data_IF_848774136895
#
_entry.id   IF_848774136895
#
_cell.length_a   1.000
_cell.length_b   1.000
_cell.length_c   1.000
_cell.angle_alpha   90.00
_cell.angle_beta   90.00
_cell.angle_gamma   90.00
#
_symmetry.space_group_name_H-M   'P 1'
#
loop_
_entity.id
_entity.type
_entity.pdbx_description
1 polymer ?
#
# COMPACT_ATOMS: atom_id res chain seq x y z
N UNK A 1 7.93 4.82 19.98
CA UNK A 1 7.27 3.72 19.57
C UNK A 1 5.63 4.32 19.83
N UNK A 2 4.97 3.97 18.05
CA UNK A 2 3.52 3.76 17.93
C UNK A 2 2.90 2.69 17.68
N UNK A 3 2.50 2.10 18.56
CA UNK A 3 2.12 0.34 17.95
C UNK A 3 0.89 0.38 17.59
N UNK A 4 0.44 1.61 16.93
CA UNK A 4 -0.36 1.20 15.42
C UNK A 4 -0.41 1.23 14.69
N UNK A 5 0.71 0.99 14.13
CA UNK A 5 1.83 1.61 12.56
C UNK A 5 2.26 0.40 12.42
N UNK A 6 1.39 -0.48 11.86
CA UNK A 6 2.69 -1.71 11.22
C UNK A 6 3.37 -1.47 9.86
N UNK A 7 3.16 -0.29 9.16
CA UNK A 7 3.76 -0.09 8.46
C UNK A 7 5.11 1.06 8.56
N UNK A 8 5.61 1.25 9.62
CA UNK A 8 6.58 2.16 9.98
C UNK A 8 7.60 1.81 10.96
N UNK A 9 8.21 1.08 10.47
CA UNK A 9 9.13 0.26 11.29
C UNK A 9 9.98 1.27 11.90
N UNK A 10 10.15 1.70 12.89
CA UNK A 10 11.27 2.27 13.62
C UNK A 10 12.36 1.51 14.02
N UNK A 11 14.03 1.77 13.53
CA UNK A 11 14.85 1.62 14.03
C UNK A 11 15.57 1.66 15.39
N UNK A 12 15.49 0.74 15.92
CA UNK A 12 15.97 1.02 17.68
C UNK A 12 17.43 0.47 17.47
N UNK A 13 18.36 1.52 17.50
CA UNK A 13 19.59 1.65 17.93
C UNK A 13 20.30 1.60 19.04
N UNK A 14 21.48 0.78 19.74
CA UNK A 14 22.15 0.52 20.25
C UNK A 14 23.82 0.98 20.54
N UNK A 15 23.65 2.49 20.31
CA UNK A 15 25.13 3.05 19.84
C UNK A 15 24.95 4.44 19.08
N UNK A 16 25.83 5.34 18.61
CA UNK A 16 26.00 6.19 18.40
C UNK A 16 25.38 6.64 16.64
N UNK A 17 24.64 7.43 16.67
CA UNK A 17 24.02 7.57 15.41
C UNK A 17 24.64 8.91 14.71
N UNK A 18 24.62 8.98 13.14
CA UNK A 18 25.06 9.81 12.39
C UNK A 18 24.17 10.62 11.33
N UNK A 19 24.39 11.95 10.94
CA UNK A 19 23.51 12.02 9.81
C UNK A 19 24.52 12.14 8.31
N UNK A 20 23.91 11.21 7.34
CA UNK A 20 24.45 10.90 6.05
C UNK A 20 24.61 12.41 5.65
N UNK A 21 25.71 13.03 5.57
CA UNK A 21 25.55 14.53 4.75
C UNK A 21 26.10 14.49 3.12
N UNK A 22 26.28 13.50 2.50
CA UNK A 22 25.79 13.01 1.24
C UNK A 22 24.52 12.76 0.34
N UNK A 23 24.25 12.93 -0.50
CA UNK A 23 23.13 12.58 -1.19
C UNK A 23 22.95 10.88 -1.33
N UNK A 24 22.29 10.09 -1.04
CA UNK A 24 21.79 8.72 -1.62
C UNK A 24 21.24 8.36 -2.58
N UNK A 25 21.55 8.34 -3.71
CA UNK A 25 20.16 7.44 -4.56
C UNK A 25 19.60 6.43 -4.03
N UNK A 26 18.69 6.49 -3.81
CA UNK A 26 17.42 5.25 -3.58
C UNK A 26 16.14 4.76 -4.46
N UNK A 27 17.02 4.15 -4.99
CA UNK A 27 15.89 3.26 -6.16
C UNK A 27 14.97 2.63 -5.19
N UNK A 28 13.72 2.66 -4.71
CA UNK A 28 12.64 2.14 -4.12
C UNK A 28 12.45 0.53 -4.61
N UNK A 29 12.37 0.33 -6.10
CA UNK A 29 11.97 -0.81 -6.84
C UNK A 29 12.97 -0.76 -7.87
N UNK A 30 13.16 -1.88 -8.38
CA UNK A 30 14.28 -2.18 -9.50
C UNK A 30 13.28 -2.86 -10.76
N UNK A 31 12.06 -3.42 -10.23
CA UNK A 31 11.40 -3.73 -11.75
C UNK A 31 9.87 -3.92 -11.64
N UNK A 32 8.73 -3.96 -12.70
CA UNK A 32 7.29 -4.49 -12.16
C UNK A 32 7.04 -5.43 -10.95
N UNK A 33 7.88 -6.64 -11.41
CA UNK A 33 7.28 -7.75 -10.45
C UNK A 33 7.52 -7.19 -8.84
N UNK A 34 8.82 -6.09 -8.82
CA UNK A 34 9.61 -6.12 -7.38
C UNK A 34 7.65 -4.57 -6.61
N UNK A 35 7.58 -4.14 -7.88
CA UNK A 35 7.29 -2.95 -7.22
C UNK A 35 5.35 -3.42 -6.99
N UNK A 36 4.62 -4.14 -7.74
CA UNK A 36 3.62 -5.59 -7.88
C UNK A 36 3.78 -5.98 -6.61
N UNK A 37 4.57 -6.95 -6.40
CA UNK A 37 4.63 -7.17 -4.53
C UNK A 37 4.98 -6.58 -3.72
N UNK A 38 5.27 -5.05 -3.68
CA UNK A 38 5.32 -4.27 -2.79
C UNK A 38 3.85 -3.87 -2.77
N UNK A 39 3.22 -3.39 -3.26
CA UNK A 39 2.03 -2.94 -3.94
C UNK A 39 1.09 -4.17 -2.84
N UNK A 40 1.28 -5.51 -3.40
CA UNK A 40 0.48 -6.33 -2.71
C UNK A 40 0.89 -6.61 -0.96
N UNK A 41 2.12 -6.83 -0.34
CA UNK A 41 2.34 -6.44 0.73
C UNK A 41 2.08 -5.45 1.69
N UNK A 42 2.14 -4.24 1.14
CA UNK A 42 1.65 -2.97 1.43
C UNK A 42 -0.20 -3.04 1.57
N UNK A 43 -0.73 -3.42 1.12
CA UNK A 43 -2.42 -3.72 0.80
C UNK A 43 -2.48 -4.90 1.99
N UNK A 44 -1.95 -6.08 1.64
CA UNK A 44 -2.14 -6.91 3.43
C UNK A 44 -1.97 -6.23 4.15
N UNK A 45 -0.85 -5.67 4.44
CA UNK A 45 -0.72 -4.73 5.91
C UNK A 45 -1.70 -3.86 6.28
N UNK A 46 -1.79 -3.07 5.31
CA UNK A 46 -3.18 -2.12 5.73
C UNK A 46 -4.64 -2.99 5.74
N UNK A 47 -4.46 -3.69 5.15
CA UNK A 47 -6.23 -4.37 5.96
C UNK A 47 -5.76 -5.15 7.14
N UNK A 48 -5.00 -5.62 7.82
CA UNK A 48 -4.36 -6.10 9.07
C UNK A 48 -5.06 -4.90 9.94
N UNK A 49 -4.19 -3.55 9.62
CA UNK A 49 -4.54 -2.19 9.86
C UNK A 49 -5.97 -1.88 10.26
N UNK A 50 -6.57 -1.86 9.33
CA UNK A 50 -8.08 -1.92 9.08
C UNK A 50 -8.77 -2.78 9.90
N UNK A 51 -8.24 -4.35 9.97
CA UNK A 51 -9.04 -5.14 10.82
C UNK A 51 -9.31 -4.65 12.18
N UNK A 52 -7.65 -4.56 12.96
CA UNK A 52 -7.39 -3.94 14.16
C UNK A 52 -8.31 -3.23 14.96
N UNK A 53 -8.40 -1.75 13.99
CA UNK A 53 -9.44 -0.78 13.94
C UNK A 53 -10.82 -1.25 13.97
N UNK A 54 -11.38 -2.52 13.82
CA UNK A 54 -12.65 -2.54 14.33
C UNK A 54 -13.97 -2.62 12.84
N UNK A 55 -12.84 -2.15 11.49
CA UNK A 55 -13.75 -1.45 10.35
C UNK A 55 -14.18 -2.86 10.40
N UNK A 56 -15.41 -2.76 9.23
CA UNK A 56 -15.94 -4.08 9.00
C UNK A 56 -15.81 -4.42 7.78
N UNK A 57 -15.89 -5.65 6.86
CA UNK A 57 -15.79 -5.79 5.43
C UNK A 57 -17.12 -5.67 4.68
N UNK A 58 -17.06 -4.81 3.37
CA UNK A 58 -18.08 -5.00 2.97
C UNK A 58 -17.65 -4.77 1.46
N UNK A 59 -18.60 -6.41 0.41
CA UNK A 59 -18.00 -6.47 -1.05
C UNK A 59 -18.21 -4.78 -1.94
N UNK A 60 -19.19 -4.42 -1.77
CA UNK A 60 -19.83 -2.96 -2.06
C UNK A 60 -18.07 -1.77 -1.57
N UNK A 61 -18.02 -1.24 -0.80
CA UNK A 61 -17.06 -0.74 -0.48
C UNK A 61 -15.71 -0.92 -0.79
N UNK A 62 -14.95 -2.15 -0.77
CA UNK A 62 -14.14 -3.16 -2.21
C UNK A 62 -14.35 -2.32 -3.92
N UNK A 63 -15.04 -2.84 -4.15
CA UNK A 63 -14.70 -2.72 -5.78
C UNK A 63 -14.90 -0.69 -5.66
N UNK A 64 -16.35 -0.62 -4.84
CA UNK A 64 -16.41 0.84 -4.89
C UNK A 64 -14.67 1.93 -4.48
N UNK A 65 -13.55 1.65 -3.55
CA UNK A 65 -12.74 1.87 -3.45
C UNK A 65 -11.82 1.71 -4.47
N UNK A 66 -11.73 0.67 -4.86
CA UNK A 66 -10.79 -0.01 -5.62
C UNK A 66 -10.90 0.93 -7.20
N UNK A 67 -12.19 0.81 -7.68
CA UNK A 67 -11.72 1.68 -9.03
C UNK A 67 -11.90 3.12 -8.51
N UNK A 68 -12.50 3.72 -7.44
CA UNK A 68 -12.21 4.48 -7.55
C UNK A 68 -11.00 5.60 -7.48
N UNK A 69 -10.01 4.66 -6.68
CA UNK A 69 -8.29 4.71 -6.87
C UNK A 69 -7.71 4.52 -8.02
N UNK A 70 -8.42 3.97 -8.81
CA UNK A 70 -7.83 3.22 -10.29
C UNK A 70 -8.12 4.77 -11.08
N UNK A 71 -9.16 5.48 -10.88
CA UNK A 71 -10.13 6.95 -11.75
C UNK A 71 -9.66 8.15 -11.11
N UNK A 72 -9.37 7.96 -9.71
CA UNK A 72 -8.22 9.16 -9.31
C UNK A 72 -6.88 9.10 -9.68
N UNK A 73 -5.95 7.43 -9.43
CA UNK A 73 -5.03 7.84 -10.25
C UNK A 73 -5.02 8.06 -11.84
N UNK A 74 -5.57 7.62 -12.39
CA UNK A 74 -5.32 7.32 -14.27
C UNK A 74 -5.97 9.25 -14.62
N UNK A 75 -6.95 9.45 -14.32
CA UNK A 75 -7.49 10.78 -14.83
C UNK A 75 -7.19 11.79 -13.76
N UNK A 76 -7.66 11.88 -12.66
CA UNK A 76 -7.00 13.11 -11.74
C UNK A 76 -5.47 13.50 -11.27
N UNK A 77 -4.91 12.21 -11.15
CA UNK A 77 -3.52 12.37 -10.56
C UNK A 77 -3.01 12.59 -12.82
N UNK A 78 -3.41 12.15 -13.49
CA UNK A 78 -2.73 12.83 -14.95
C UNK A 78 -1.80 11.36 -15.03
N UNK A 79 -2.71 10.54 -14.22
CA UNK A 79 -1.31 8.98 -15.14
C UNK A 79 -1.93 8.59 -17.00
N UNK A 80 -2.83 9.23 -17.21
CA UNK A 80 -3.38 9.58 -18.47
C UNK A 80 -1.77 10.17 -19.55
N UNK A 81 -1.09 10.97 -19.03
CA UNK A 81 -0.45 11.78 -19.37
C UNK A 81 0.89 10.84 -19.76
N UNK A 82 1.85 10.37 -18.83
CA UNK A 82 2.41 8.71 -18.86
C UNK A 82 2.15 7.64 -19.58
N UNK A 83 0.88 7.81 -20.60
CA UNK A 83 0.50 6.67 -21.38
C UNK A 83 0.32 5.37 -20.71
N UNK A 84 1.32 4.43 -21.08
CA UNK A 84 1.45 2.68 -20.89
C UNK A 84 2.08 2.79 -19.25
N UNK A 85 2.90 3.52 -19.12
CA UNK A 85 3.19 3.73 -17.38
C UNK A 85 2.42 4.13 -16.98
N UNK A 86 1.72 5.15 -16.92
CA UNK A 86 0.68 5.70 -16.31
C UNK A 86 -0.63 4.77 -15.77
N UNK A 87 -1.00 3.80 -16.75
CA UNK A 87 -1.69 3.13 -16.77
C UNK A 87 -1.31 1.90 -15.82
N UNK A 88 0.36 1.41 -16.00
CA UNK A 88 0.29 0.18 -15.04
C UNK A 88 0.25 1.12 -13.79
N UNK A 89 1.09 2.37 -13.32
CA UNK A 89 0.74 2.99 -12.28
C UNK A 89 -0.31 3.16 -11.42
N UNK A 90 -1.29 3.30 -12.08
CA UNK A 90 -2.73 3.76 -11.86
C UNK A 90 -3.43 1.91 -11.18
N UNK A 91 -2.74 0.84 -11.91
CA UNK A 91 -3.29 0.08 -11.91
C UNK A 91 -2.78 -0.96 -10.17
N UNK A 92 -1.24 -0.67 -10.55
CA UNK A 92 -0.82 -1.34 -9.11
C UNK A 92 -1.25 -0.42 -8.17
N UNK A 93 -1.59 0.93 -8.38
CA UNK A 93 -1.98 1.79 -6.66
C UNK A 93 -3.71 0.81 -6.52
N UNK A 94 -4.51 0.65 -7.53
CA UNK A 94 -5.90 0.29 -7.22
C UNK A 94 -5.80 -0.93 -6.42
N UNK A 95 -4.84 -2.03 -7.39
CA UNK A 95 -4.20 -3.47 -6.77
C UNK A 95 -3.62 -3.42 -4.90
N UNK A 96 -3.10 -2.45 -4.80
CA UNK A 96 -2.92 -2.41 -3.18
C UNK A 96 -4.06 -2.37 -2.63
N UNK A 97 -5.35 -1.34 -2.95
CA UNK A 97 -6.27 -1.05 -2.30
C UNK A 97 -7.35 -2.45 -2.49
N UNK A 98 -7.55 -3.17 -3.55
CA UNK A 98 -8.05 -4.44 -3.47
C UNK A 98 -7.16 -5.60 -2.27
N UNK A 99 -5.99 -5.85 -2.49
CA UNK A 99 -5.47 -6.94 -1.58
C UNK A 99 -5.36 -5.74 -0.09
N UNK A 100 -5.71 -4.71 0.01
CA UNK A 100 -6.50 -4.22 1.75
C UNK A 100 -7.91 -4.98 1.64
N UNK A 101 -8.54 -4.81 1.50
CA UNK A 101 -10.14 -5.04 1.67
C UNK A 101 -10.32 -6.56 1.20
N UNK A 102 -9.51 -7.45 0.62
CA UNK A 102 -8.99 -9.01 0.97
C UNK A 102 -8.61 -9.39 1.86
N UNK A 103 -7.62 -8.49 2.50
CA UNK A 103 -6.71 -9.54 3.87
C UNK A 103 -8.19 -8.53 4.88
N UNK A 104 -8.53 -7.61 4.76
CA UNK A 104 -9.26 -7.27 5.42
C UNK A 104 -10.93 -8.91 5.70
N UNK A 105 -11.16 -8.95 4.49
CA UNK A 105 -12.03 -9.98 4.57
C UNK A 105 -11.23 -11.57 5.00
N UNK A 106 -10.55 -11.54 5.25
CA UNK A 106 -9.70 -12.70 5.48
C UNK A 106 -9.58 -13.04 6.83
N UNK A 107 -8.95 -11.91 7.56
CA UNK A 107 -8.86 -11.40 8.90
C UNK A 107 -10.06 -11.73 9.88
N UNK A 108 -11.06 -10.93 9.19
CA UNK A 108 -12.30 -11.13 10.16
C UNK A 108 -12.99 -12.62 9.90
N UNK A 109 -12.70 -13.22 9.11
CA UNK A 109 -13.16 -15.03 8.26
C UNK A 109 -12.43 -15.84 9.90
N UNK A 110 -11.30 -15.46 9.94
CA UNK A 110 -9.91 -16.33 10.54
C UNK A 110 -10.37 -16.17 12.65
N UNK A 111 -11.30 -14.76 12.65
CA UNK A 111 -11.85 -14.34 14.00
C UNK A 111 -13.51 -14.78 14.39
N UNK A 112 -13.99 -15.72 13.54
CA UNK A 112 -14.81 -16.45 13.56
C UNK A 112 -15.39 -17.88 13.94
#
# INVERSE_FOLDING_TARGET
YIPEKLVHETLKVDGTIGILQNKLLHYSYDNYAIYKQKMISYGVLKGKELFLKGKKYSVLTQYLKTIFKFIKAFFFRLGILDGKDGFIVSYLQALSVYHTYKSLKVNQKQNI
#
